data_IF_750835925939
#
_entry.id   IF_750835925939
#
_cell.length_a   1.000
_cell.length_b   1.000
_cell.length_c   1.000
_cell.angle_alpha   90.00
_cell.angle_beta   90.00
_cell.angle_gamma   90.00
#
_symmetry.space_group_name_H-M   'P 1'
#
loop_
_entity.id
_entity.type
_entity.pdbx_description
1 polymer ?
#
# COMPACT_ATOMS: atom_id res chain seq x y z
N UNK A 1 -46.36 3.73 13.58
CA UNK A 1 -45.14 2.83 12.62
C UNK A 1 -44.11 2.29 13.44
N UNK A 2 -44.13 0.98 13.98
CA UNK A 2 -43.25 0.92 15.03
C UNK A 2 -41.46 0.76 14.04
N UNK A 3 -40.60 1.59 14.63
CA UNK A 3 -39.38 1.64 14.18
C UNK A 3 -38.63 0.13 14.16
N UNK A 4 -38.51 -0.50 12.87
CA UNK A 4 -37.36 -1.16 12.69
C UNK A 4 -36.24 -1.37 12.94
N UNK A 5 -35.67 -1.64 14.57
CA UNK A 5 -34.24 -2.11 14.79
C UNK A 5 -33.76 -2.39 13.76
N UNK A 6 -32.54 -1.61 13.54
CA UNK A 6 -31.24 -1.81 13.06
C UNK A 6 -30.50 -3.07 13.52
N UNK A 7 -30.84 -2.86 15.28
CA UNK A 7 -29.96 -4.23 16.06
C UNK A 7 -30.49 -5.83 15.39
N UNK A 8 -28.92 -6.45 14.97
CA UNK A 8 -29.29 -8.04 14.80
C UNK A 8 -29.65 -8.66 15.71
N UNK A 9 -30.60 -9.68 15.23
CA UNK A 9 -31.35 -10.09 16.16
C UNK A 9 -30.53 -11.09 16.94
N UNK A 10 -30.74 -10.87 17.86
CA UNK A 10 -30.44 -12.46 19.12
C UNK A 10 -30.93 -13.72 18.88
N UNK A 11 -30.40 -14.44 17.78
CA UNK A 11 -31.30 -15.81 18.06
C UNK A 11 -31.50 -16.38 18.96
N UNK A 12 -31.95 -17.34 19.18
CA UNK A 12 -32.26 -18.81 20.50
C UNK A 12 -31.31 -19.35 20.53
N UNK A 13 -31.04 -19.76 19.65
CA UNK A 13 -29.96 -20.35 19.40
C UNK A 13 -27.98 -19.74 19.76
N UNK A 14 -28.05 -18.47 19.72
CA UNK A 14 -26.58 -17.82 20.01
C UNK A 14 -25.48 -19.22 21.63
N UNK A 15 -24.97 -18.91 20.81
CA UNK A 15 -24.34 -19.54 21.60
C UNK A 15 -23.44 -19.01 23.16
N UNK A 16 -23.47 -19.59 24.16
CA UNK A 16 -23.13 -18.85 25.10
C UNK A 16 -21.91 -18.07 25.30
N UNK A 17 -21.76 -16.97 26.42
CA UNK A 17 -21.06 -15.89 26.20
C UNK A 17 -19.77 -16.50 26.96
N UNK A 18 -19.54 -17.15 27.22
CA UNK A 18 -18.32 -17.98 28.29
C UNK A 18 -17.92 -18.72 26.55
N UNK A 19 -18.78 -19.36 25.63
CA UNK A 19 -18.37 -20.23 24.79
C UNK A 19 -17.83 -19.21 23.76
N UNK A 20 -18.57 -18.32 23.42
CA UNK A 20 -18.07 -17.41 22.65
C UNK A 20 -16.70 -16.59 23.11
N UNK A 21 -16.44 -16.44 24.12
CA UNK A 21 -15.21 -16.26 24.97
C UNK A 21 -13.63 -16.81 24.12
N UNK A 22 -14.41 -18.25 24.58
CA UNK A 22 -13.34 -19.08 24.73
C UNK A 22 -12.98 -19.59 22.70
N UNK A 23 -13.92 -19.04 22.22
CA UNK A 23 -14.15 -19.58 20.52
C UNK A 23 -13.01 -17.99 19.89
N UNK A 24 -12.99 -17.06 20.70
CA UNK A 24 -12.40 -15.91 20.20
C UNK A 24 -10.99 -15.97 20.40
N UNK A 25 -10.49 -16.30 21.92
CA UNK A 25 -9.33 -16.40 22.67
C UNK A 25 -8.43 -17.75 21.32
N UNK A 26 -9.21 -18.83 21.00
CA UNK A 26 -8.31 -19.69 20.24
C UNK A 26 -7.86 -19.12 18.59
N UNK A 27 -9.47 -18.31 18.49
CA UNK A 27 -8.83 -17.61 16.70
C UNK A 27 -7.65 -16.30 17.15
N UNK A 28 -7.40 -16.00 17.94
CA UNK A 28 -6.19 -15.04 18.22
C UNK A 28 -5.06 -15.85 18.53
N UNK A 29 -5.22 -16.96 19.74
CA UNK A 29 -3.84 -17.96 19.97
C UNK A 29 -3.66 -18.76 18.89
N UNK A 30 -4.47 -18.91 17.87
CA UNK A 30 -4.27 -20.33 16.77
C UNK A 30 -4.89 -19.52 15.49
N UNK A 31 -4.38 -18.44 15.13
CA UNK A 31 -4.95 -17.72 13.61
C UNK A 31 -5.61 -19.06 12.61
N UNK A 32 -4.43 -19.73 12.65
CA UNK A 32 -4.60 -21.22 11.45
C UNK A 32 -5.47 -21.73 11.60
N UNK A 33 -6.20 -22.16 12.65
CA UNK A 33 -7.11 -23.21 13.07
C UNK A 33 -8.34 -22.97 12.26
N UNK A 34 -8.82 -23.86 11.32
CA UNK A 34 -10.35 -23.59 10.81
C UNK A 34 -11.25 -23.86 11.76
N UNK A 35 -12.47 -23.54 11.66
CA UNK A 35 -13.77 -23.66 12.17
C UNK A 35 -13.82 -25.17 12.99
N UNK A 36 -13.75 -26.20 11.88
CA UNK A 36 -13.85 -27.67 12.28
C UNK A 36 -12.69 -27.90 13.89
N UNK A 37 -11.41 -27.57 13.38
CA UNK A 37 -10.16 -27.51 14.49
C UNK A 37 -10.59 -26.99 15.63
N UNK A 38 -10.90 -25.69 15.38
CA UNK A 38 -11.86 -25.05 16.82
C UNK A 38 -12.51 -25.69 17.54
N UNK A 39 -13.49 -25.88 17.04
CA UNK A 39 -14.71 -26.73 17.97
C UNK A 39 -13.88 -28.13 18.20
N UNK A 40 -13.16 -28.94 18.05
CA UNK A 40 -12.16 -29.98 18.45
C UNK A 40 -11.82 -29.74 19.43
N UNK A 41 -11.09 -28.58 19.61
CA UNK A 41 -10.26 -27.63 20.66
C UNK A 41 -11.36 -27.86 21.65
N UNK A 42 -12.00 -26.98 21.52
CA UNK A 42 -13.31 -26.48 22.34
C UNK A 42 -13.87 -27.49 22.83
N UNK A 43 -14.08 -29.01 22.51
CA UNK A 43 -14.17 -30.18 23.16
C UNK A 43 -13.39 -30.68 23.86
N UNK A 44 -12.63 -30.90 23.98
CA UNK A 44 -10.98 -31.17 24.47
C UNK A 44 -11.39 -30.33 25.99
N UNK A 45 -11.91 -28.84 25.75
CA UNK A 45 -11.59 -28.02 27.07
C UNK A 45 -12.95 -28.35 27.83
N UNK A 46 -13.86 -29.09 27.58
CA UNK A 46 -15.20 -29.77 27.80
C UNK A 46 -16.58 -28.72 27.64
N UNK A 47 -16.22 -27.81 26.51
CA UNK A 47 -16.98 -26.83 25.81
C UNK A 47 -17.88 -27.10 24.26
N UNK A 48 -18.72 -27.63 24.48
CA UNK A 48 -19.43 -27.95 23.12
C UNK A 48 -19.87 -27.30 21.99
N UNK A 49 -19.42 -27.09 20.84
CA UNK A 49 -19.89 -25.85 19.83
C UNK A 49 -19.52 -27.00 18.57
N UNK A 50 -20.84 -26.96 17.66
CA UNK A 50 -20.70 -27.21 15.90
C UNK A 50 -19.74 -26.16 15.12
N UNK A 51 -19.01 -26.79 14.54
CA UNK A 51 -18.27 -25.84 13.27
C UNK A 51 -18.92 -24.79 12.51
N UNK A 52 -20.08 -24.24 12.41
CA UNK A 52 -21.18 -23.87 12.16
C UNK A 52 -21.15 -22.45 13.50
N UNK A 53 -21.21 -23.30 14.74
CA UNK A 53 -21.31 -22.05 15.70
C UNK A 53 -19.97 -21.43 15.72
N UNK A 54 -18.97 -22.13 15.53
CA UNK A 54 -17.48 -21.32 15.26
C UNK A 54 -17.72 -20.70 14.38
N UNK A 55 -18.12 -20.67 13.35
CA UNK A 55 -18.00 -19.07 12.02
C UNK A 55 -19.45 -18.23 12.13
N UNK A 56 -20.58 -18.50 12.96
CA UNK A 56 -21.42 -17.77 13.29
C UNK A 56 -20.60 -16.89 14.44
N UNK A 57 -19.88 -17.06 15.48
CA UNK A 57 -18.42 -16.16 16.30
C UNK A 57 -18.27 -15.39 15.42
N UNK A 58 -17.50 -16.14 14.64
CA UNK A 58 -16.16 -15.45 13.96
C UNK A 58 -16.73 -14.24 13.00
N UNK A 59 -17.82 -14.63 12.57
CA UNK A 59 -18.93 -13.59 11.32
C UNK A 59 -19.03 -12.19 12.31
N UNK A 60 -19.43 -12.82 13.78
CA UNK A 60 -19.77 -11.77 14.59
C UNK A 60 -18.93 -10.72 14.96
N UNK A 61 -17.34 -11.17 14.91
CA UNK A 61 -17.10 -10.56 15.37
C UNK A 61 -15.39 -9.64 14.28
N UNK A 62 -16.12 -10.40 13.00
CA UNK A 62 -15.27 -9.91 11.64
C UNK A 62 -13.69 -10.36 12.02
N UNK A 63 -14.09 -11.61 12.29
CA UNK A 63 -12.63 -13.07 12.43
C UNK A 63 -12.82 -13.88 11.54
N UNK A 64 -14.00 -13.99 10.47
CA UNK A 64 -14.14 -15.22 9.10
C UNK A 64 -12.98 -15.87 8.63
N UNK A 65 -11.96 -15.00 8.22
CA UNK A 65 -10.69 -15.54 7.45
C UNK A 65 -9.53 -15.50 8.07
N UNK A 66 -8.55 -16.27 7.90
CA UNK A 66 -6.99 -16.53 8.44
C UNK A 66 -7.10 -14.81 8.31
N UNK A 67 -6.71 -14.25 7.33
CA UNK A 67 -6.00 -12.55 7.39
C UNK A 67 -6.38 -11.97 8.26
N UNK A 68 -8.05 -11.84 8.86
CA UNK A 68 -8.44 -11.24 9.55
C UNK A 68 -8.38 -11.21 11.13
N UNK A 69 -8.25 -12.94 11.45
CA UNK A 69 -7.81 -12.99 12.66
C UNK A 69 -6.16 -12.89 12.98
N UNK A 70 -5.19 -12.64 11.50
CA UNK A 70 -3.79 -12.13 12.22
C UNK A 70 -3.86 -10.78 12.34
N UNK A 71 -4.75 -10.00 11.54
CA UNK A 71 -4.76 -8.21 11.78
C UNK A 71 -5.20 -8.10 12.93
N UNK A 72 -6.62 -9.23 13.47
CA UNK A 72 -6.81 -9.07 14.85
C UNK A 72 -5.46 -9.37 16.31
N UNK A 73 -4.80 -10.09 15.99
CA UNK A 73 -3.37 -10.88 16.71
C UNK A 73 -3.09 -9.62 16.66
N UNK A 74 -2.37 -8.91 15.46
CA UNK A 74 -1.36 -7.79 15.24
C UNK A 74 -2.12 -6.56 16.30
N UNK A 75 -3.30 -6.42 15.97
CA UNK A 75 -4.05 -5.18 16.56
C UNK A 75 -3.92 -5.69 18.27
N UNK A 76 -4.21 -6.56 19.27
CA UNK A 76 -3.75 -7.03 20.48
C UNK A 76 -2.81 -7.05 20.67
N UNK A 77 -1.67 -7.63 20.09
CA UNK A 77 -0.28 -7.68 20.34
C UNK A 77 0.30 -5.76 20.48
N UNK A 78 0.19 -4.99 19.65
CA UNK A 78 0.44 -3.71 19.57
C UNK A 78 -0.10 -3.20 20.86
N UNK A 79 -1.64 -3.08 21.09
CA UNK A 79 -2.20 -2.86 22.41
C UNK A 79 -1.81 -2.83 23.81
N UNK A 80 -1.65 -4.39 23.69
CA UNK A 80 -1.06 -5.03 24.64
C UNK A 80 -0.26 -5.36 25.43
N UNK A 81 1.23 -4.77 24.47
CA UNK A 81 2.79 -4.80 24.29
C UNK A 81 2.88 -6.35 24.65
N UNK A 82 1.93 -7.45 24.22
CA UNK A 82 2.55 -8.93 24.10
C UNK A 82 3.61 -9.26 23.11
N UNK A 83 4.66 -10.23 24.22
CA UNK A 83 5.10 -10.99 23.17
C UNK A 83 4.56 -11.89 22.57
N UNK A 84 4.84 -11.81 21.64
CA UNK A 84 4.19 -13.21 20.38
C UNK A 84 4.61 -14.37 20.41
N UNK A 85 4.34 -15.81 20.64
CA UNK A 85 4.66 -17.07 20.46
C UNK A 85 5.31 -16.98 19.17
N UNK A 86 6.34 -17.90 18.98
CA UNK A 86 7.59 -18.17 17.95
C UNK A 86 6.00 -18.46 16.70
N UNK A 87 5.28 -19.57 17.20
CA UNK A 87 4.19 -19.92 15.88
C UNK A 87 3.61 -18.83 15.68
N UNK A 88 3.16 -17.65 16.09
CA UNK A 88 2.46 -16.52 15.88
C UNK A 88 3.52 -15.74 15.31
N UNK A 89 4.85 -15.49 15.16
CA UNK A 89 5.49 -14.78 14.56
C UNK A 89 5.71 -15.58 13.18
N UNK A 90 5.87 -17.03 13.21
CA UNK A 90 5.73 -17.66 11.74
C UNK A 90 4.68 -17.17 11.16
N UNK A 91 3.14 -17.30 11.43
CA UNK A 91 2.12 -17.16 10.99
C UNK A 91 2.32 -15.77 9.95
N UNK A 92 2.75 -14.95 11.21
CA UNK A 92 3.02 -13.56 10.71
C UNK A 92 4.00 -13.32 9.50
N UNK A 93 5.40 -13.68 9.64
CA UNK A 93 6.31 -13.71 8.48
C UNK A 93 5.90 -14.57 7.47
N UNK A 94 5.01 -15.23 7.50
CA UNK A 94 4.34 -16.30 6.08
C UNK A 94 2.83 -15.55 5.61
N UNK A 95 2.19 -14.66 6.43
CA UNK A 95 1.20 -13.91 5.97
C UNK A 95 1.64 -13.02 5.16
N UNK A 96 2.62 -12.04 5.16
CA UNK A 96 3.96 -11.29 4.61
C UNK A 96 4.53 -11.28 3.51
N UNK A 97 4.87 -12.58 3.54
CA UNK A 97 5.77 -13.52 2.66
C UNK A 97 4.86 -13.62 1.60
N UNK A 98 3.40 -13.89 1.77
CA UNK A 98 2.22 -14.00 0.95
C UNK A 98 1.83 -13.11 0.15
N UNK A 99 1.88 -11.63 1.03
CA UNK A 99 1.38 -10.47 0.65
C UNK A 99 2.33 -9.96 -0.57
N UNK A 100 3.60 -10.07 -0.28
CA UNK A 100 5.11 -9.99 -0.96
C UNK A 100 4.58 -10.58 -2.27
N UNK A 101 4.27 -12.01 -2.11
CA UNK A 101 4.18 -12.49 -3.37
C UNK A 101 3.19 -12.19 -4.17
N UNK A 102 2.02 -11.82 -3.66
CA UNK A 102 0.90 -11.74 -4.49
C UNK A 102 0.99 -10.17 -4.57
N UNK A 103 1.59 -9.21 -4.95
CA UNK A 103 2.29 -7.89 -5.26
C UNK A 103 1.33 -6.95 -4.48
N UNK A 104 0.92 -7.40 -3.47
CA UNK A 104 0.93 -6.24 -2.51
C UNK A 104 1.78 -5.08 -1.97
N UNK A 105 1.82 -3.99 -2.48
CA UNK A 105 2.79 -2.95 -2.35
C UNK A 105 3.21 -2.64 -0.91
N UNK A 106 3.70 -2.99 0.20
CA UNK A 106 3.56 -2.34 1.62
C UNK A 106 4.22 -0.76 0.62
N UNK A 107 3.01 0.34 1.55
CA UNK A 107 3.62 1.84 1.45
C UNK A 107 3.82 2.25 2.90
N UNK A 108 5.14 2.50 3.15
CA UNK A 108 5.49 3.04 4.81
C UNK A 108 5.24 4.52 5.09
N UNK A 109 5.09 5.32 3.95
CA UNK A 109 4.65 6.90 4.25
C UNK A 109 4.61 7.43 2.73
N UNK A 110 4.04 8.80 2.71
CA UNK A 110 4.10 9.25 1.58
C UNK A 110 5.23 9.55 1.11
N UNK A 111 5.68 10.07 -0.57
CA UNK A 111 6.73 9.72 -0.86
C UNK A 111 7.60 8.48 -0.96
N UNK A 112 6.95 7.55 -0.25
CA UNK A 112 7.82 6.29 -0.19
C UNK A 112 7.74 5.35 -1.90
N UNK A 113 6.51 5.19 -2.35
CA UNK A 113 6.29 4.71 -3.65
C UNK A 113 5.32 5.49 -4.33
N UNK A 114 5.23 5.77 -5.18
CA UNK A 114 4.22 6.10 -6.38
C UNK A 114 4.01 5.39 -7.89
N UNK A 115 3.16 5.59 -8.28
CA UNK A 115 2.86 4.35 -9.18
C UNK A 115 2.16 5.89 -10.35
N UNK A 116 2.54 5.05 -11.46
CA UNK A 116 2.58 6.17 -12.63
C UNK A 116 1.60 5.08 -14.18
N UNK A 117 1.22 5.64 -14.70
CA UNK A 117 0.61 4.72 -15.84
C UNK A 117 0.12 5.83 -16.92
N UNK A 118 -0.34 5.20 -18.26
CA UNK A 118 -0.64 5.92 -19.16
C UNK A 118 -1.65 5.53 -19.33
N UNK A 119 -3.21 6.58 -19.52
CA UNK A 119 -4.77 6.13 -20.27
C UNK A 119 -4.88 6.81 -21.48
N UNK A 120 -5.19 6.25 -22.06
CA UNK A 120 -5.99 6.58 -23.24
C UNK A 120 -7.48 7.03 -23.32
N UNK A 121 -7.32 8.96 -23.28
CA UNK A 121 -8.60 9.28 -22.84
C UNK A 121 -9.67 9.17 -24.00
N UNK A 122 -8.98 9.04 -25.55
CA UNK A 122 -10.06 9.92 -26.71
C UNK A 122 -9.18 10.13 -27.42
N UNK A 123 -9.91 10.53 -28.71
CA UNK A 123 -9.83 11.40 -29.84
C UNK A 123 -10.31 12.31 -29.88
N UNK A 124 -9.92 13.35 -29.83
CA UNK A 124 -10.84 14.69 -30.11
C UNK A 124 -10.22 15.02 -31.81
N UNK A 125 -11.06 15.48 -32.58
CA UNK A 125 -11.02 15.64 -33.98
C UNK A 125 -10.02 17.14 -34.46
N UNK A 126 -9.41 18.02 -33.61
CA UNK A 126 -8.72 18.98 -33.61
C UNK A 126 -7.36 18.72 -33.41
N UNK A 127 -7.22 17.58 -32.67
CA UNK A 127 -6.34 17.41 -31.83
C UNK A 127 -5.26 16.03 -31.90
N UNK A 128 -6.37 15.05 -32.03
CA UNK A 128 -5.92 13.55 -32.35
C UNK A 128 -6.21 12.81 -31.36
N UNK A 129 -5.59 11.98 -30.96
CA UNK A 129 -5.37 11.18 -29.66
C UNK A 129 -5.05 11.73 -28.86
N UNK A 130 -5.49 11.60 -27.35
CA UNK A 130 -5.42 12.37 -26.39
C UNK A 130 -4.91 10.88 -25.47
N UNK A 131 -3.75 11.04 -24.24
CA UNK A 131 -2.97 10.10 -23.90
C UNK A 131 -2.85 11.10 -22.23
N UNK A 132 -3.20 10.19 -21.30
CA UNK A 132 -3.51 11.43 -19.36
C UNK A 132 -2.32 10.16 -19.31
N UNK A 133 -1.02 11.34 -18.83
CA UNK A 133 0.06 10.87 -18.25
C UNK A 133 -0.74 10.96 -16.59
N UNK A 134 -0.14 9.77 -15.60
CA UNK A 134 -0.95 9.67 -14.31
C UNK A 134 -0.16 9.25 -13.37
N UNK A 135 0.12 10.43 -12.10
CA UNK A 135 0.87 9.10 -10.98
C UNK A 135 0.06 10.00 -9.26
N UNK A 136 0.09 8.74 -8.87
CA UNK A 136 -0.42 8.54 -7.80
C UNK A 136 0.59 8.41 -6.86
N UNK A 137 0.10 8.91 -5.32
CA UNK A 137 1.14 8.55 -4.06
C UNK A 137 0.07 7.66 -3.91
N UNK A 138 1.14 6.36 -3.41
CA UNK A 138 0.81 5.02 -3.25
C UNK A 138 0.37 5.12 -2.02
N UNK A 139 0.70 5.63 -0.53
CA UNK A 139 -0.07 6.26 0.56
C UNK A 139 -0.66 6.93 0.79
N UNK A 140 -0.96 8.56 0.48
CA UNK A 140 -1.79 9.15 0.77
C UNK A 140 -2.76 9.33 -0.38
N UNK A 141 -2.91 8.34 -1.63
CA UNK A 141 -3.86 8.50 -2.97
C UNK A 141 -3.65 10.48 -3.29
N UNK A 142 -2.68 10.96 -3.17
CA UNK A 142 -2.55 12.06 -3.78
C UNK A 142 -2.69 12.18 -5.17
N UNK A 143 -3.02 12.46 -6.22
CA UNK A 143 -3.33 12.43 -8.06
C UNK A 143 -2.80 13.67 -8.34
N UNK A 144 -2.09 12.91 -9.63
CA UNK A 144 -1.51 14.25 -10.35
C UNK A 144 -2.14 13.59 -11.87
N UNK A 145 -2.47 14.15 -13.14
CA UNK A 145 -2.34 13.96 -14.27
C UNK A 145 -2.12 15.04 -15.01
N UNK A 146 -1.34 14.88 -16.37
CA UNK A 146 -1.36 15.95 -17.36
C UNK A 146 -1.81 15.32 -18.41
N UNK A 147 -1.93 15.85 -19.85
CA UNK A 147 -2.71 15.51 -20.82
C UNK A 147 -1.36 15.48 -21.76
N UNK A 148 -1.94 14.59 -23.28
CA UNK A 148 -0.68 15.24 -24.30
C UNK A 148 -1.30 14.39 -25.68
N UNK A 149 -0.93 14.97 -26.71
CA UNK A 149 -0.88 14.47 -27.48
C UNK A 149 -0.39 12.91 -28.31
N UNK A 150 0.60 12.70 -26.70
CA UNK A 150 1.97 11.61 -27.32
C UNK A 150 1.65 10.89 -26.25
N UNK A 151 2.48 9.83 -26.58
CA UNK A 151 3.54 8.31 -25.99
C UNK A 151 4.46 8.51 -25.69
N UNK A 152 4.91 8.74 -24.55
CA UNK A 152 6.90 8.32 -25.15
C UNK A 152 7.06 8.67 -23.83
N UNK A 153 8.56 8.37 -23.68
CA UNK A 153 9.42 8.68 -22.24
C UNK A 153 9.41 9.65 -21.65
N UNK A 154 9.51 10.82 -22.82
CA UNK A 154 9.85 11.83 -22.60
C UNK A 154 8.53 12.83 -21.83
N UNK A 155 7.43 12.28 -22.14
CA UNK A 155 6.07 12.80 -21.75
C UNK A 155 5.66 12.25 -20.36
N UNK A 156 6.22 11.12 -19.96
CA UNK A 156 6.15 10.49 -18.96
C UNK A 156 7.31 11.00 -17.77
N UNK A 157 8.59 11.49 -17.96
CA UNK A 157 9.03 12.08 -17.45
C UNK A 157 8.88 13.66 -17.37
N UNK A 158 8.15 14.14 -17.79
CA UNK A 158 7.48 15.82 -17.63
C UNK A 158 6.55 15.79 -16.82
N UNK A 159 5.19 14.63 -16.43
CA UNK A 159 4.73 14.75 -15.72
C UNK A 159 5.07 14.90 -14.08
N UNK A 160 6.23 13.83 -14.35
CA UNK A 160 7.44 14.31 -12.69
C UNK A 160 8.06 15.34 -12.31
N UNK A 161 8.40 15.56 -13.56
CA UNK A 161 9.40 17.17 -13.74
C UNK A 161 8.56 18.32 -13.02
N UNK A 162 7.22 18.37 -13.35
CA UNK A 162 6.25 19.33 -14.13
C UNK A 162 5.49 19.96 -12.61
N UNK A 163 4.64 18.47 -12.36
CA UNK A 163 3.63 18.57 -11.15
C UNK A 163 3.89 17.97 -9.82
N UNK A 164 4.92 16.70 -9.79
CA UNK A 164 5.14 15.61 -9.22
C UNK A 164 6.23 16.18 -8.47
N UNK A 165 7.70 16.29 -8.25
CA UNK A 165 8.49 16.62 -7.68
C UNK A 165 8.47 18.02 -7.38
N UNK A 166 8.33 18.83 -7.48
CA UNK A 166 7.84 20.18 -7.17
C UNK A 166 6.68 20.21 -5.48
N UNK A 167 5.95 19.17 -5.94
CA UNK A 167 4.68 19.20 -5.02
C UNK A 167 5.25 18.53 -3.81
N UNK A 168 6.46 17.76 -3.69
CA UNK A 168 7.09 16.69 -2.50
C UNK A 168 7.97 17.26 -2.13
N UNK A 169 8.89 17.71 -3.15
CA UNK A 169 9.33 19.47 -2.54
C UNK A 169 9.29 20.79 -1.68
N UNK A 170 8.05 21.12 -2.54
CA UNK A 170 7.28 22.17 -1.26
C UNK A 170 6.93 21.62 0.05
N UNK A 171 7.15 20.32 0.09
CA UNK A 171 6.52 19.56 1.30
C UNK A 171 7.97 19.02 2.06
N UNK A 172 9.28 19.19 1.50
CA UNK A 172 10.73 18.58 2.06
C UNK A 172 10.48 16.96 2.12
N UNK A 173 9.55 17.01 1.35
CA UNK A 173 9.82 15.06 1.31
C UNK A 173 9.99 14.66 0.55
N UNK A 174 11.02 13.36 -0.17
CA UNK A 174 11.86 13.09 -1.78
C UNK A 174 10.72 12.00 -1.69
N UNK A 175 10.32 11.73 -3.15
CA UNK A 175 9.64 10.81 -4.03
C UNK A 175 11.20 9.95 -4.15
N UNK A 176 11.36 8.46 -3.19
CA UNK A 176 11.93 7.33 -3.37
C UNK A 176 12.13 6.64 -4.43
N UNK A 177 10.79 6.26 -4.75
CA UNK A 177 10.30 5.53 -5.61
C UNK A 177 8.62 5.42 -6.49
N UNK A 178 9.44 4.94 -7.92
CA UNK A 178 7.98 4.77 -8.59
C UNK A 178 7.99 3.60 -9.47
N UNK A 179 6.77 3.19 -9.18
CA UNK A 179 6.27 2.18 -9.98
C UNK A 179 5.36 2.25 -11.51
N UNK A 180 6.11 1.93 -12.30
CA UNK A 180 5.02 1.37 -13.63
C UNK A 180 4.69 0.47 -14.31
N UNK A 181 4.11 0.22 -15.20
CA UNK A 181 3.93 -1.00 -16.20
C UNK A 181 5.43 -1.24 -16.81
N UNK A 182 5.21 -2.18 -17.78
CA UNK A 182 6.32 -2.27 -18.69
C UNK A 182 6.54 -1.93 -20.06
N UNK A 183 5.45 -0.48 -20.08
CA UNK A 183 5.53 0.13 -21.57
C UNK A 183 6.03 0.37 -22.11
N UNK A 184 6.77 0.83 -23.03
CA UNK A 184 7.95 1.45 -24.07
C UNK A 184 8.06 3.23 -23.48
N UNK A 185 7.18 3.61 -22.75
CA UNK A 185 7.42 5.04 -22.06
C UNK A 185 8.13 4.79 -21.15
N UNK A 186 8.03 3.93 -20.15
CA UNK A 186 8.61 4.08 -19.16
C UNK A 186 9.80 2.58 -18.96
N UNK A 187 10.16 2.08 -20.22
CA UNK A 187 11.11 1.05 -20.47
C UNK A 187 11.61 0.72 -21.37
N UNK A 188 13.21 0.79 -21.32
CA UNK A 188 13.77 0.77 -22.29
C UNK A 188 15.48 0.19 -22.25
N UNK A 189 16.44 0.34 -22.98
CA UNK A 189 17.62 0.35 -23.10
C UNK A 189 17.91 0.94 -21.89
N UNK A 190 18.41 0.65 -20.66
CA UNK A 190 18.59 1.76 -19.23
C UNK A 190 19.39 2.63 -19.53
N UNK A 191 20.45 2.92 -20.59
CA UNK A 191 21.51 3.48 -20.82
C UNK A 191 20.87 4.94 -21.90
N UNK A 192 20.27 4.71 -22.69
CA UNK A 192 19.99 5.28 -23.72
C UNK A 192 17.78 6.27 -23.47
N UNK A 193 17.25 5.66 -22.77
CA UNK A 193 16.18 5.42 -22.38
C UNK A 193 15.47 6.74 -21.30
N UNK A 194 15.04 7.65 -21.83
CA UNK A 194 15.14 9.26 -21.63
C UNK A 194 14.67 9.28 -19.89
N UNK A 195 13.33 8.40 -19.96
CA UNK A 195 12.65 8.19 -18.46
C UNK A 195 13.66 7.44 -17.53
N UNK A 196 14.33 6.42 -17.91
CA UNK A 196 15.38 5.71 -16.63
C UNK A 196 16.03 6.59 -16.39
N UNK A 197 16.90 7.31 -17.07
CA UNK A 197 17.81 8.22 -16.97
C UNK A 197 17.78 9.21 -16.62
N UNK A 198 16.23 10.16 -16.63
CA UNK A 198 15.38 11.08 -15.84
C UNK A 198 15.40 10.80 -14.35
N UNK A 199 14.98 9.46 -14.25
CA UNK A 199 14.90 8.65 -12.60
C UNK A 199 16.27 8.73 -12.11
N UNK A 200 17.36 8.39 -12.88
CA UNK A 200 18.82 8.09 -12.23
C UNK A 200 19.12 9.29 -11.98
N UNK A 201 18.76 10.35 -12.24
CA UNK A 201 19.38 11.98 -11.90
C UNK A 201 18.77 12.62 -10.77
N UNK A 202 17.41 12.01 -10.69
CA UNK A 202 16.68 12.58 -9.73
C UNK A 202 16.74 11.42 -8.32
N UNK A 203 17.70 10.56 -8.43
CA UNK A 203 17.58 9.17 -7.06
C UNK A 203 16.37 8.47 -7.21
N UNK A 204 15.52 8.32 -8.29
CA UNK A 204 14.33 7.90 -7.59
C UNK A 204 14.32 6.71 -8.43
N UNK A 205 14.25 5.25 -7.49
CA UNK A 205 14.64 3.86 -7.90
C UNK A 205 13.05 3.80 -8.45
N UNK A 206 13.60 2.89 -9.60
CA UNK A 206 12.67 2.51 -10.71
C UNK A 206 12.07 1.16 -10.41
N UNK A 207 10.88 0.83 -10.01
CA UNK A 207 10.37 -0.50 -10.00
C UNK A 207 9.04 -0.52 -10.79
N UNK A 208 8.98 -2.29 -11.62
CA UNK A 208 8.54 -2.46 -12.35
C UNK A 208 7.27 -3.43 -12.08
N UNK A 209 5.94 -3.52 -12.65
CA UNK A 209 4.84 -4.82 -12.06
C UNK A 209 6.08 -5.78 -12.72
N UNK A 210 5.43 -7.08 -12.56
CA UNK A 210 5.48 -8.36 -12.66
C UNK A 210 4.70 -8.54 -14.05
N UNK A 211 5.62 -9.21 -14.86
CA UNK A 211 4.87 -10.08 -16.09
C UNK A 211 3.51 -10.49 -15.51
N UNK A 212 2.84 -10.66 -16.28
CA UNK A 212 0.80 -11.36 -15.36
C UNK A 212 0.68 -11.16 -14.05
N UNK A 213 0.87 -10.76 -13.51
CA UNK A 213 0.15 -9.50 -12.14
C UNK A 213 -0.21 -8.73 -12.13
N UNK A 214 -1.20 -8.16 -12.32
CA UNK A 214 -1.96 -7.15 -12.62
C UNK A 214 -2.11 -6.27 -11.41
N UNK A 215 -2.40 -7.19 -10.61
CA UNK A 215 -2.53 -6.21 -8.98
C UNK A 215 -1.99 -4.96 -9.17
N UNK A 216 -0.52 -5.35 -9.23
CA UNK A 216 0.56 -4.01 -9.07
C UNK A 216 0.39 -3.01 -9.29
N UNK A 217 -0.68 -2.59 -10.99
CA UNK A 217 -1.09 -1.60 -10.72
C UNK A 217 -2.44 -0.87 -10.88
N UNK A 218 -3.17 -1.85 -9.24
CA UNK A 218 -4.30 -1.85 -9.62
C UNK A 218 -4.66 -0.46 -8.64
N UNK A 219 -3.94 0.42 -8.23
CA UNK A 219 -4.35 1.78 -7.67
C UNK A 219 -4.13 2.71 -8.76
N UNK A 220 -3.88 2.61 -9.74
CA UNK A 220 -3.72 3.78 -11.44
C UNK A 220 -4.80 2.91 -11.92
N UNK A 221 -5.11 2.01 -12.01
CA UNK A 221 -6.56 1.37 -12.57
C UNK A 221 -7.68 1.62 -11.90
N UNK A 222 -8.44 1.80 -10.49
CA UNK A 222 -8.77 2.22 -9.74
C UNK A 222 -8.85 3.91 -9.98
N UNK A 223 -8.01 4.48 -10.11
CA UNK A 223 -8.09 5.80 -10.51
C UNK A 223 -8.71 6.38 -11.64
N UNK A 224 -8.06 5.73 -12.80
CA UNK A 224 -8.43 6.12 -13.96
C UNK A 224 -10.09 5.09 -14.40
N UNK A 225 -10.53 4.60 -13.85
CA UNK A 225 -11.62 3.99 -13.76
C UNK A 225 -12.38 5.59 -13.08
N UNK A 226 -12.41 6.01 -11.90
CA UNK A 226 -12.88 7.07 -11.29
C UNK A 226 -12.82 8.19 -12.05
N UNK A 227 -11.80 8.76 -12.55
CA UNK A 227 -11.52 9.69 -13.66
C UNK A 227 -12.43 9.80 -14.86
N UNK A 228 -12.84 8.14 -15.38
CA UNK A 228 -13.13 7.86 -16.45
C UNK A 228 -14.89 7.67 -16.07
N UNK A 229 -16.01 7.56 -14.85
CA UNK A 229 -16.71 7.54 -14.52
C UNK A 229 -17.32 9.71 -14.31
N UNK A 230 -15.85 9.88 -13.16
CA UNK A 230 -16.32 11.16 -12.50
C UNK A 230 -16.39 12.39 -13.46
N UNK A 231 -15.42 12.12 -14.48
CA UNK A 231 -14.86 13.64 -14.75
C UNK A 231 -15.31 13.25 -16.39
N UNK A 232 -13.95 12.72 -17.46
CA UNK A 232 -14.22 12.30 -18.43
C UNK A 232 -16.13 12.11 -18.90
N UNK A 233 -16.43 10.76 -18.40
CA UNK A 233 -18.05 10.69 -19.05
C UNK A 233 -19.12 11.85 -19.06
N UNK A 234 -18.62 13.26 -18.03
CA UNK A 234 -19.52 14.28 -17.73
C UNK A 234 -19.10 15.16 -19.07
N UNK A 235 -18.03 15.63 -18.72
CA UNK A 235 -16.96 16.74 -19.03
C UNK A 235 -17.61 16.67 -20.83
N UNK A 236 -17.45 15.35 -21.18
CA UNK A 236 -17.29 15.14 -23.37
C UNK A 236 -19.07 15.23 -23.54
N UNK A 237 -19.62 15.08 -22.40
CA UNK A 237 -21.60 15.23 -22.85
C UNK A 237 -21.76 17.02 -22.80
N UNK A 238 -20.94 17.42 -22.06
CA UNK A 238 -21.44 18.94 -21.48
C UNK A 238 -20.79 19.64 -22.20
N UNK A 239 -19.27 19.73 -22.70
CA UNK A 239 -18.74 20.82 -23.27
C UNK A 239 -17.88 19.84 -24.65
N UNK A 240 -17.81 20.56 -26.04
CA UNK A 240 -17.04 19.83 -26.59
C UNK A 240 -15.70 21.25 -26.90
N UNK A 241 -14.54 20.07 -26.32
CA UNK A 241 -13.49 20.16 -26.63
C UNK A 241 -12.82 20.99 -27.98
N UNK A 242 -12.05 21.82 -28.28
CA UNK A 242 -11.32 22.20 -29.47
C UNK A 242 -10.02 22.16 -29.09
N UNK A 243 -9.26 22.34 -28.10
CA UNK A 243 -7.98 21.95 -27.85
C UNK A 243 -7.74 21.24 -26.50
N UNK A 244 -6.53 20.99 -26.30
CA UNK A 244 -5.66 20.18 -25.04
C UNK A 244 -5.78 20.95 -23.78
N UNK A 245 -5.19 22.42 -23.91
CA UNK A 245 -5.16 23.20 -22.66
C UNK A 245 -6.50 23.25 -22.35
N UNK A 246 -8.00 23.29 -22.96
CA UNK A 246 -9.28 23.45 -22.45
C UNK A 246 -9.64 22.40 -21.01
N UNK A 247 -9.25 21.29 -22.12
CA UNK A 247 -9.60 20.26 -21.55
C UNK A 247 -8.22 19.78 -20.46
N UNK A 248 -7.34 20.80 -20.18
CA UNK A 248 -6.44 20.43 -19.58
C UNK A 248 -6.89 21.25 -17.92
N UNK A 249 -7.24 22.48 -18.23
CA UNK A 249 -8.16 23.23 -17.51
C UNK A 249 -8.99 22.62 -16.36
N UNK A 250 -9.95 21.83 -17.34
CA UNK A 250 -11.39 20.90 -16.36
C UNK A 250 -10.78 19.93 -15.31
N UNK A 251 -9.99 19.24 -16.39
CA UNK A 251 -9.09 18.40 -15.40
C UNK A 251 -8.52 18.42 -14.47
N UNK A 252 -7.51 20.02 -14.46
CA UNK A 252 -7.09 20.41 -13.10
C UNK A 252 -7.86 20.41 -12.06
N UNK A 253 -8.86 21.16 -12.35
CA UNK A 253 -10.11 21.49 -11.47
C UNK A 253 -11.11 20.32 -10.66
N UNK A 254 -11.12 18.90 -11.38
CA UNK A 254 -11.60 18.26 -10.93
C UNK A 254 -10.39 17.62 -10.15
N UNK A 255 -8.86 17.63 -10.33
CA UNK A 255 -8.31 16.77 -9.63
C UNK A 255 -7.49 17.81 -7.76
N UNK A 256 -8.20 18.58 -8.61
CA UNK A 256 -8.48 19.97 -7.10
C UNK A 256 -9.18 19.22 -5.90
N UNK A 257 -10.54 19.10 -6.62
CA UNK A 257 -11.40 18.83 -5.62
C UNK A 257 -11.24 17.58 -5.22
N UNK A 258 -10.86 16.06 -6.41
CA UNK A 258 -10.53 15.17 -6.13
C UNK A 258 -9.20 14.83 -4.75
N UNK A 259 -8.17 15.81 -4.81
CA UNK A 259 -7.40 16.02 -4.04
C UNK A 259 -7.76 16.67 -2.64
N UNK A 260 -8.08 17.56 -2.64
CA UNK A 260 -9.06 18.47 -1.33
C UNK A 260 -10.35 18.59 -0.51
N UNK A 261 -11.12 17.78 -1.42
CA UNK A 261 -12.48 17.24 -1.34
C UNK A 261 -13.06 16.18 -1.29
N UNK A 262 -12.78 15.36 -2.04
CA UNK A 262 -12.98 13.89 -2.29
C UNK A 262 -12.46 13.04 -1.36
N UNK A 263 -13.51 12.02 -0.25
CA UNK A 263 -13.17 11.67 0.63
C UNK A 263 -12.83 9.94 0.25
N UNK A 264 -11.59 9.71 0.38
CA UNK A 264 -11.05 8.11 0.31
C UNK A 264 -11.44 7.31 1.02
N UNK A 265 -11.81 6.03 0.79
CA UNK A 265 -12.01 4.83 1.54
C UNK A 265 -10.57 4.09 1.64
N UNK A 266 -9.77 4.34 0.99
CA UNK A 266 -8.86 3.70 1.05
C UNK A 266 -7.88 3.27 2.15
N UNK A 267 -6.98 2.53 1.94
CA UNK A 267 -6.57 1.92 3.28
C UNK A 267 -5.21 3.68 3.39
N UNK A 268 -5.20 3.64 4.90
CA UNK A 268 -4.46 5.04 5.42
C UNK A 268 -5.29 6.14 5.11
N UNK A 269 -6.29 6.36 4.11
CA UNK A 269 -7.29 7.33 3.88
C UNK A 269 -8.35 7.54 4.88
N UNK A 270 -8.79 6.29 5.20
CA UNK A 270 -9.97 6.42 6.22
C UNK A 270 -11.17 7.47 6.63
N UNK A 271 -11.82 7.75 5.22
CA UNK A 271 -12.85 8.65 4.79
C UNK A 271 -11.68 10.12 4.84
N UNK A 272 -10.65 9.98 5.22
CA UNK A 272 -10.00 11.29 4.84
C UNK A 272 -9.37 12.02 3.37
N UNK A 273 -9.27 13.14 3.02
CA UNK A 273 -9.03 13.20 1.34
C UNK A 273 -7.90 12.81 1.57
N UNK A 274 -7.56 12.83 0.11
CA UNK A 274 -6.20 12.20 -0.04
C UNK A 274 -4.95 13.59 0.73
N UNK A 275 -5.13 14.68 0.29
CA UNK A 275 -4.67 15.61 0.19
C UNK A 275 -4.45 16.01 2.04
N UNK A 276 -5.65 15.66 2.87
CA UNK A 276 -5.47 15.34 4.13
C UNK A 276 -4.64 14.37 4.86
N UNK A 277 -4.88 13.65 4.42
CA UNK A 277 -4.21 12.26 4.48
C UNK A 277 -2.58 12.32 4.26
N UNK A 278 -2.35 13.07 3.18
CA UNK A 278 -0.40 13.52 2.74
C UNK A 278 -0.33 14.41 4.02
N UNK A 279 -1.10 15.84 4.44
CA UNK A 279 -0.29 16.70 5.08
C UNK A 279 -0.28 16.18 6.89
N UNK A 280 -1.57 15.10 7.15
CA UNK A 280 -1.08 14.41 8.11
C UNK A 280 0.10 13.57 8.62
N UNK A 281 0.61 13.20 7.63
CA UNK A 281 1.71 11.91 7.46
C UNK A 281 2.80 12.41 7.16
N UNK A 282 3.65 14.12 6.86
CA UNK A 282 4.71 14.27 6.76
C UNK A 282 5.55 14.37 7.65
N UNK A 283 4.97 14.10 8.90
CA UNK A 283 5.68 14.22 9.87
C UNK A 283 6.66 12.59 10.09
N UNK A 284 5.28 11.43 9.48
CA UNK A 284 5.99 10.12 9.51
C UNK A 284 6.52 9.86 9.02
N UNK A 285 6.76 10.67 7.74
CA UNK A 285 7.97 10.13 6.36
C UNK A 285 8.96 10.95 6.93
N UNK A 286 9.33 12.41 7.66
CA UNK A 286 10.10 12.53 7.98
C UNK A 286 10.77 11.85 9.32
N UNK A 287 10.49 11.09 10.31
CA UNK A 287 10.64 10.23 10.80
C UNK A 287 11.36 9.63 10.60
N UNK A 288 10.98 8.18 9.44
CA UNK A 288 11.39 7.55 8.71
C UNK A 288 12.42 7.74 8.09
N UNK A 289 12.22 8.65 7.50
CA UNK A 289 14.09 9.10 6.81
C UNK A 289 14.74 9.27 7.59
N UNK A 290 14.93 9.89 8.83
CA UNK A 290 15.90 9.94 9.70
C UNK A 290 16.33 8.43 10.49
N UNK A 291 15.38 7.56 10.29
CA UNK A 291 16.16 6.38 10.81
C UNK A 291 16.40 5.28 9.27
N UNK A 292 16.41 5.42 8.64
CA UNK A 292 17.00 5.12 7.47
C UNK A 292 18.26 5.94 7.06
N UNK A 293 18.54 6.83 7.06
CA UNK A 293 19.18 7.74 7.74
C UNK A 293 20.54 7.28 8.56
N UNK A 294 20.04 7.02 9.86
CA UNK A 294 21.05 6.28 10.62
C UNK A 294 21.21 4.77 10.68
N UNK A 295 20.26 3.90 9.78
CA UNK A 295 20.80 2.72 9.69
C UNK A 295 21.69 2.30 8.72
N UNK A 296 21.78 3.55 7.70
CA UNK A 296 22.95 3.33 6.64
C UNK A 296 24.17 3.88 6.95
N UNK A 297 24.51 4.26 8.16
CA UNK A 297 25.58 4.87 8.43
C UNK A 297 26.72 3.84 8.60
N UNK A 298 27.93 3.64 7.55
CA UNK A 298 28.65 2.50 8.32
C UNK A 298 29.28 2.17 9.80
N UNK A 299 29.25 0.92 9.94
CA UNK A 299 29.72 0.93 11.34
C UNK A 299 31.34 1.41 11.67
N UNK A 300 31.36 2.02 12.58
CA UNK A 300 32.76 3.33 12.61
C UNK A 300 33.77 1.97 12.60
N UNK A 301 34.83 1.93 11.76
CA UNK A 301 35.80 1.13 11.74
C UNK A 301 36.86 0.85 12.93
N UNK A 302 37.06 -0.23 13.74
CA UNK A 302 37.23 -0.75 14.86
C UNK A 302 38.67 -0.97 13.75
N UNK A 303 39.60 0.08 14.99
CA UNK A 303 40.94 0.73 14.96
C UNK A 303 41.30 -1.03 15.25
N UNK A 304 42.67 -0.93 13.96
CA UNK A 304 43.90 -2.40 14.09
C UNK A 304 44.59 -2.49 15.23
N UNK A 305 44.21 -1.79 16.74
CA UNK A 305 44.70 -1.57 18.02
C UNK A 305 44.34 -2.73 18.95
N UNK A 306 44.13 -3.76 18.37
CA UNK A 306 43.65 -4.77 19.42
C UNK A 306 43.65 -6.08 19.16
N UNK A 307 44.51 -6.27 18.05
CA UNK A 307 44.75 -7.60 17.82
C UNK A 307 46.28 -8.27 18.05
N UNK A 308 46.75 -7.58 19.03
CA UNK A 308 47.51 -7.93 19.17
C UNK A 308 48.24 -8.70 20.87
N UNK A 309 47.58 -8.77 21.66
CA UNK A 309 47.17 -9.55 23.11
C UNK A 309 46.28 -10.97 22.70
N UNK A 310 47.23 -12.08 22.45
CA UNK A 310 47.05 -13.57 21.88
C UNK A 310 47.45 -14.19 21.75
N UNK A 311 48.31 -14.08 21.88
CA UNK A 311 49.88 -15.32 21.60
C UNK A 311 50.70 -15.74 22.46
N UNK A 312 50.62 -16.31 23.25
CA UNK A 312 51.54 -16.88 25.08
C UNK A 312 51.24 -18.56 24.65
N UNK A 313 52.47 -18.49 24.33
CA UNK A 313 53.45 -19.74 24.77
C UNK A 313 52.35 -21.49 24.72
N UNK A 314 53.21 -21.78 24.14
CA UNK A 314 53.17 -23.54 24.86
C UNK A 314 54.99 -23.74 24.15
N UNK A 315 55.39 -24.14 25.10
CA UNK A 315 56.92 -24.96 24.49
C UNK A 315 56.63 -25.93 24.73
N UNK A 316 56.99 -27.40 24.03
CA UNK A 316 57.04 -28.61 23.99
C UNK A 316 58.41 -29.30 23.94
N UNK A 317 58.80 -29.96 25.32
CA UNK A 317 59.92 -30.35 25.17
C UNK A 317 59.63 -32.07 24.51
N UNK A 318 60.84 -31.92 23.63
CA UNK A 318 62.08 -33.22 23.50
C UNK A 318 61.09 -34.75 23.94
N UNK A 319 61.00 -35.63 22.68
CA UNK A 319 62.23 -36.75 22.79
C UNK A 319 62.22 -37.61 21.07
#
# INVERSE_FOLDING_TARGET
MREISRRKPCPKNRVEEHVEKAVLEIALEKPAFGQVRVANELTKRGLFVSPTGVRSVWLRHDLETFRKRLKALEAKAAQEHLVLTEEQLRALERAREEKEAHGEIETLHPGYLGTQDTYYVGTIKSVGRIYQQTFLDTYAKVAFAKLYDRKNALVAADLLNDRVLPFFEEHEIPLLRVLTDRGTEYCGQREHHEYELYLAVENIDHSRSKARHPQTNSICERFHRTIQEEFYATAFRKKLYTGLEELQADLEDWLAEYNRTRPHSGKYCYGKTPMQTFLDSVSLAREKMLDASFSSAPEPERSPAQRSAGGGAVAGTAA
#
